data_IF_982367237376
#
_entry.id   IF_982367237376
#
_cell.length_a   1.000
_cell.length_b   1.000
_cell.length_c   1.000
_cell.angle_alpha   90.00
_cell.angle_beta   90.00
_cell.angle_gamma   90.00
#
_symmetry.space_group_name_H-M   'P 1'
#
loop_
_entity.id
_entity.type
_entity.pdbx_description
1 polymer ?
#
# COMPACT_ATOMS: atom_id res chain seq x y z
N UNK A 1 30.72 -17.86 -15.20
CA UNK A 1 30.57 -18.29 -13.93
C UNK A 1 29.45 -17.71 -13.05
N UNK A 2 29.15 -18.86 -12.37
CA UNK A 2 27.63 -18.92 -11.88
C UNK A 2 27.20 -17.38 -11.34
N UNK A 3 27.93 -16.57 -10.35
CA UNK A 3 27.54 -15.62 -9.55
C UNK A 3 27.46 -14.44 -10.63
N UNK A 4 28.49 -14.39 -11.82
CA UNK A 4 28.33 -13.52 -12.90
C UNK A 4 26.88 -13.68 -13.80
N UNK A 5 26.48 -14.86 -13.84
CA UNK A 5 25.12 -15.09 -14.58
C UNK A 5 24.04 -14.80 -13.99
N UNK A 6 24.18 -14.91 -12.71
CA UNK A 6 22.99 -15.01 -11.31
C UNK A 6 22.62 -13.27 -11.47
N UNK A 7 24.07 -12.22 -11.54
CA UNK A 7 24.08 -11.05 -11.21
C UNK A 7 23.60 -10.49 -12.90
N UNK A 8 23.84 -10.71 -13.84
CA UNK A 8 23.27 -10.52 -15.00
C UNK A 8 21.80 -10.88 -15.06
N UNK A 9 21.46 -11.83 -14.92
CA UNK A 9 19.77 -12.39 -14.88
C UNK A 9 19.02 -11.29 -14.32
N UNK A 10 19.50 -11.30 -12.78
CA UNK A 10 19.06 -10.29 -11.59
C UNK A 10 18.78 -8.42 -12.18
N UNK A 11 19.90 -8.19 -13.53
CA UNK A 11 19.81 -6.88 -14.06
C UNK A 11 19.08 -6.70 -15.03
N UNK A 12 18.57 -8.07 -15.66
CA UNK A 12 17.88 -7.86 -17.20
C UNK A 12 16.20 -7.84 -16.72
N UNK A 13 16.23 -8.90 -15.41
CA UNK A 13 14.75 -8.20 -14.51
C UNK A 13 14.29 -7.22 -13.70
N UNK A 14 14.82 -6.46 -13.67
CA UNK A 14 15.03 -5.62 -12.60
C UNK A 14 13.52 -5.00 -12.66
N UNK A 15 13.04 -5.08 -13.60
CA UNK A 15 11.32 -4.68 -13.79
C UNK A 15 9.91 -5.59 -13.21
N UNK A 16 11.17 -6.84 -12.96
CA UNK A 16 10.06 -7.90 -12.07
C UNK A 16 10.08 -7.29 -10.74
N UNK A 17 10.68 -6.30 -10.17
CA UNK A 17 10.75 -6.40 -8.60
C UNK A 17 10.17 -4.92 -8.68
N UNK A 18 9.94 -4.57 -6.95
CA UNK A 18 9.78 -3.82 -6.48
C UNK A 18 10.35 -2.63 -6.18
N UNK A 19 11.20 -1.53 -6.53
CA UNK A 19 12.07 -1.09 -5.77
C UNK A 19 11.75 0.31 -4.87
N UNK A 20 10.60 0.68 -5.59
CA UNK A 20 9.56 1.80 -4.92
C UNK A 20 8.39 1.16 -4.78
N UNK A 21 7.55 1.99 -4.34
CA UNK A 21 6.09 2.07 -4.52
C UNK A 21 4.93 1.81 -5.66
N UNK A 22 5.64 3.27 -6.52
CA UNK A 22 5.39 3.48 -8.00
C UNK A 22 5.86 2.01 -8.90
N UNK A 23 6.63 1.01 -8.52
CA UNK A 23 6.98 0.10 -9.36
C UNK A 23 5.78 -1.19 -8.83
N UNK A 24 4.84 -0.87 -8.38
CA UNK A 24 3.88 -2.18 -7.91
C UNK A 24 2.57 -1.35 -8.25
N UNK A 25 2.05 -1.15 -9.49
CA UNK A 25 0.78 -0.39 -9.73
C UNK A 25 0.34 -1.69 -9.61
N UNK A 26 -0.85 -1.39 -8.81
CA UNK A 26 -1.81 -2.16 -8.65
C UNK A 26 -3.06 -2.94 -9.40
N UNK A 27 -3.72 -3.69 -9.55
CA UNK A 27 -4.39 -4.23 -10.30
C UNK A 27 -5.51 -3.20 -10.57
N UNK A 28 -6.24 -3.11 -11.75
CA UNK A 28 -7.46 -1.97 -11.91
C UNK A 28 -8.79 -2.63 -10.93
N UNK A 29 -9.29 -2.24 -10.53
CA UNK A 29 -10.15 -1.84 -9.88
C UNK A 29 -11.54 -2.58 -10.27
N UNK A 30 -11.48 -1.67 -11.66
CA UNK A 30 -12.98 -2.49 -12.35
C UNK A 30 -12.82 -4.06 -12.74
N UNK A 31 -11.74 -4.53 -12.76
CA UNK A 31 -11.60 -5.87 -13.30
C UNK A 31 -11.44 -6.47 -12.05
N UNK A 32 -10.83 -6.56 -10.91
CA UNK A 32 -10.71 -7.14 -9.87
C UNK A 32 -10.58 -6.34 -8.43
N UNK A 33 -11.45 -6.72 -7.54
CA UNK A 33 -11.66 -6.15 -6.50
C UNK A 33 -12.13 -7.41 -5.41
N UNK A 34 -11.24 -6.81 -4.13
CA UNK A 34 -12.25 -7.45 -3.20
C UNK A 34 -12.93 -7.39 -2.03
N UNK A 35 -14.14 -7.73 -2.20
CA UNK A 35 -15.31 -7.57 -1.39
C UNK A 35 -15.43 -8.54 -0.17
N UNK A 36 -15.77 -7.57 1.06
CA UNK A 36 -15.79 -8.33 2.70
C UNK A 36 -16.77 -8.09 2.94
N UNK A 37 -17.71 -9.32 2.93
CA UNK A 37 -19.03 -9.50 3.10
C UNK A 37 -19.50 -9.38 4.35
N UNK A 38 -20.07 -8.23 4.46
CA UNK A 38 -21.02 -7.56 5.77
C UNK A 38 -22.01 -8.27 5.76
N UNK A 39 -22.74 -8.38 6.91
CA UNK A 39 -24.05 -8.42 7.49
C UNK A 39 -25.00 -7.38 7.20
N UNK A 40 -25.93 -7.33 6.57
CA UNK A 40 -26.61 -6.18 6.35
C UNK A 40 -27.32 -5.18 7.90
N UNK A 41 -26.80 -6.13 9.20
CA UNK A 41 -27.81 -5.40 10.34
C UNK A 41 -26.37 -4.63 10.80
N UNK A 42 -25.26 -4.96 10.32
CA UNK A 42 -24.09 -4.44 10.96
C UNK A 42 -24.02 -2.54 10.85
N UNK A 43 -24.01 -2.23 11.91
CA UNK A 43 -23.60 -0.28 11.62
C UNK A 43 -22.26 -0.19 11.73
N UNK A 44 -21.71 0.76 10.91
CA UNK A 44 -20.12 1.77 10.87
C UNK A 44 -20.10 1.45 12.30
N UNK A 45 -18.96 1.23 13.27
CA UNK A 45 -18.60 2.12 14.38
C UNK A 45 -17.27 2.76 13.65
N UNK A 46 -17.30 3.81 14.41
CA UNK A 46 -16.42 5.39 14.45
C UNK A 46 -15.53 4.85 15.55
N UNK A 47 -14.21 4.18 15.34
CA UNK A 47 -13.02 4.11 16.40
C UNK A 47 -12.52 5.22 16.75
N UNK A 48 -11.83 5.27 18.00
CA UNK A 48 -11.07 6.45 18.53
C UNK A 48 -9.73 6.37 17.93
N UNK A 49 -9.77 7.38 17.70
CA UNK A 49 -8.20 7.68 17.11
C UNK A 49 -7.41 6.81 18.36
N UNK A 50 -5.88 6.50 18.02
CA UNK A 50 -5.11 6.13 18.63
C UNK A 50 -3.73 7.33 18.87
N UNK A 51 -3.38 7.67 19.87
CA UNK A 51 -2.30 8.35 20.02
C UNK A 51 -0.80 7.64 19.02
N UNK A 52 -0.72 8.35 18.80
CA UNK A 52 0.75 8.07 17.69
C UNK A 52 2.05 8.16 19.12
N UNK A 53 2.97 7.78 18.94
CA UNK A 53 4.27 8.20 19.49
C UNK A 53 4.68 9.44 18.66
N UNK A 54 5.07 10.68 19.56
CA UNK A 54 5.57 11.33 18.79
C UNK A 54 6.74 11.20 18.20
N UNK A 55 7.62 10.51 18.43
CA UNK A 55 8.67 9.94 18.18
C UNK A 55 8.71 9.62 16.49
N UNK A 56 7.75 8.83 16.42
CA UNK A 56 7.36 7.83 15.46
C UNK A 56 5.88 8.97 13.91
N UNK A 57 5.71 10.33 14.60
CA UNK A 57 4.82 11.13 13.76
C UNK A 57 5.59 11.28 12.08
N UNK A 58 6.89 11.75 12.62
CA UNK A 58 7.64 12.32 11.07
C UNK A 58 7.93 10.97 10.44
N UNK A 59 7.67 9.25 10.35
CA UNK A 59 8.26 8.85 9.81
C UNK A 59 6.97 7.85 9.15
N UNK A 60 5.68 8.23 10.06
CA UNK A 60 4.02 7.80 9.76
C UNK A 60 3.57 8.86 8.73
N UNK A 61 4.09 9.90 8.83
CA UNK A 61 3.74 10.79 7.61
C UNK A 61 4.03 10.93 6.57
N UNK A 62 5.25 10.57 6.29
CA UNK A 62 5.96 10.03 5.39
C UNK A 62 6.01 8.88 4.55
N UNK A 63 5.63 7.82 5.35
CA UNK A 63 4.93 6.70 4.85
C UNK A 63 3.69 7.10 4.38
N UNK A 64 2.97 7.61 4.85
CA UNK A 64 1.22 7.68 4.44
C UNK A 64 1.43 8.65 3.11
N UNK A 65 2.21 9.30 2.92
CA UNK A 65 2.33 10.52 2.16
C UNK A 65 2.83 9.35 0.48
N UNK A 66 3.81 8.55 0.66
CA UNK A 66 4.45 7.55 -0.17
C UNK A 66 3.42 6.78 -0.32
N UNK A 67 2.49 5.90 0.04
CA UNK A 67 1.22 5.13 -0.22
C UNK A 67 0.55 5.85 -0.48
N UNK A 68 0.14 7.14 -0.71
CA UNK A 68 -1.10 7.86 -0.88
C UNK A 68 -0.47 8.07 -2.55
N UNK A 69 0.71 8.58 -2.69
CA UNK A 69 1.37 9.04 -3.95
C UNK A 69 1.34 7.58 -5.26
N UNK A 70 1.72 6.54 -4.29
CA UNK A 70 1.09 5.27 -5.05
C UNK A 70 0.09 4.73 -5.41
N UNK A 71 -0.99 5.51 -4.91
CA UNK A 71 -2.46 4.94 -5.08
C UNK A 71 -2.88 4.08 -4.49
N UNK A 72 -1.96 3.54 -2.81
CA UNK A 72 -2.46 2.29 -2.40
C UNK A 72 -3.21 2.57 -1.39
N UNK A 73 -3.41 4.15 -1.05
CA UNK A 73 -4.87 4.47 -0.31
C UNK A 73 -5.03 5.77 -0.72
N UNK A 74 -6.54 6.12 -0.19
CA UNK A 74 -6.80 6.94 -0.89
C UNK A 74 -7.87 8.04 0.17
N UNK A 75 -7.94 9.32 0.32
CA UNK A 75 -8.69 10.29 1.37
C UNK A 75 -10.02 9.36 0.98
N UNK A 76 -11.08 9.77 2.33
CA UNK A 76 -12.23 9.10 2.43
C UNK A 76 -12.89 9.79 3.29
N UNK A 77 -14.22 10.07 3.35
CA UNK A 77 -15.35 10.97 4.00
C UNK A 77 -15.57 10.25 5.40
N UNK A 78 -15.28 10.38 6.25
CA UNK A 78 -15.32 9.70 7.28
C UNK A 78 -16.84 9.95 7.78
N UNK A 79 -17.67 8.42 7.71
CA UNK A 79 -19.16 9.05 8.30
C UNK A 79 -19.40 9.34 9.80
N UNK A 80 -20.37 10.51 10.16
CA UNK A 80 -20.15 10.36 11.28
C UNK A 80 -20.33 10.10 12.51
#
# INVERSE_FOLDING_TARGET
GKRKELIYFLKEHQEAFAWAYEDMPGLDTKLVEHQLPLKPECKPIKQKLRKLDPRLDGQVKEGLEDLLKAGFIRTIDYPE
#
